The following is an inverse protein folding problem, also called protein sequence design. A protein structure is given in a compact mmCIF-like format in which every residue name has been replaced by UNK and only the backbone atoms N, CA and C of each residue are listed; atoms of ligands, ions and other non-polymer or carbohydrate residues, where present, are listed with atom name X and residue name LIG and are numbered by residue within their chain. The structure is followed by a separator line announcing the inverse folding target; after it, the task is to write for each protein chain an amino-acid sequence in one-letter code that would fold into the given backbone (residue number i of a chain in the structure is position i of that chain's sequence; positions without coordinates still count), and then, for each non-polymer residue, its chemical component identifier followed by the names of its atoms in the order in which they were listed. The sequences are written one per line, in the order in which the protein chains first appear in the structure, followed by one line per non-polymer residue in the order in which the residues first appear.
data_IF_947315686094
#
_entry.id   IF_947315686094
#
_cell.length_a   1.000
_cell.length_b   1.000
_cell.length_c   1.000
_cell.angle_alpha   90.00
_cell.angle_beta   90.00
_cell.angle_gamma   90.00
#
_symmetry.space_group_name_H-M   'P 1'
#
loop_
_entity.id
_entity.type
_entity.pdbx_description
1 polymer ?
#
# COMPACT_ATOMS: atom_id res chain seq x y z
N UNK A 1 51.63 -37.71 16.54
CA UNK A 1 51.47 -36.73 15.36
C UNK A 1 50.68 -36.34 15.42
N UNK A 2 50.13 -35.00 15.60
CA UNK A 2 48.80 -34.18 15.23
C UNK A 2 47.55 -34.65 15.38
N UNK A 3 46.79 -34.28 16.02
CA UNK A 3 45.19 -34.10 15.36
C UNK A 3 44.99 -32.28 15.76
N UNK A 4 45.00 -32.09 15.01
CA UNK A 4 44.73 -30.43 15.02
C UNK A 4 43.81 -29.39 14.23
N UNK A 5 42.44 -30.46 13.83
CA UNK A 5 41.86 -29.97 12.86
C UNK A 5 40.35 -30.22 12.76
N UNK A 6 40.07 -30.29 14.01
CA UNK A 6 38.70 -30.47 14.48
C UNK A 6 37.92 -30.01 15.11
N UNK A 7 38.08 -28.22 15.37
CA UNK A 7 37.46 -27.02 16.08
C UNK A 7 37.91 -25.87 15.13
N UNK A 8 37.37 -25.77 13.98
CA UNK A 8 36.88 -24.52 13.36
C UNK A 8 35.64 -24.46 12.98
N UNK A 9 34.67 -25.94 12.86
CA UNK A 9 33.65 -26.08 12.33
C UNK A 9 32.39 -25.93 12.84
N UNK A 10 32.45 -25.49 14.06
CA UNK A 10 31.30 -25.33 15.15
C UNK A 10 30.82 -23.91 15.37
N UNK A 11 31.57 -22.99 15.40
CA UNK A 11 31.61 -21.71 15.52
C UNK A 11 30.73 -20.81 14.41
N UNK A 12 30.47 -21.22 13.45
CA UNK A 12 29.82 -20.59 11.98
C UNK A 12 28.79 -20.91 11.55
N UNK A 13 27.78 -21.73 12.32
CA UNK A 13 26.02 -22.00 12.96
C UNK A 13 25.24 -21.17 13.47
N UNK A 14 25.76 -19.78 14.09
CA UNK A 14 25.19 -19.25 15.43
C UNK A 14 24.77 -18.10 14.83
N UNK A 15 25.11 -17.70 14.13
CA UNK A 15 24.79 -15.88 13.22
C UNK A 15 23.78 -15.86 12.77
N UNK A 16 23.43 -17.17 12.04
CA UNK A 16 21.94 -16.72 10.92
C UNK A 16 20.68 -16.78 11.36
N UNK A 17 20.65 -16.77 13.09
CA UNK A 17 19.44 -16.62 13.51
C UNK A 17 18.67 -15.40 13.99
N UNK A 18 19.22 -14.34 13.50
CA UNK A 18 18.96 -12.79 14.41
C UNK A 18 18.21 -12.04 12.86
N UNK A 19 17.70 -12.36 11.95
CA UNK A 19 16.76 -12.17 10.59
C UNK A 19 15.64 -12.41 10.23
N UNK A 20 14.62 -13.06 10.73
CA UNK A 20 13.51 -13.45 11.04
C UNK A 20 12.60 -13.43 12.20
N UNK A 21 12.63 -12.18 12.62
CA UNK A 21 11.88 -11.17 13.33
C UNK A 21 10.60 -10.50 12.21
N UNK A 22 10.33 -11.21 11.29
CA UNK A 22 9.36 -10.34 10.55
C UNK A 22 8.36 -10.57 11.44
N UNK A 23 7.57 -9.66 11.86
CA UNK A 23 6.38 -9.33 12.84
C UNK A 23 5.23 -9.65 11.49
N UNK A 24 4.99 -11.41 11.73
CA UNK A 24 3.63 -11.47 11.27
C UNK A 24 2.62 -11.43 12.10
N UNK A 25 2.03 -10.56 12.16
CA UNK A 25 0.91 -10.34 12.57
C UNK A 25 0.28 -11.45 11.98
N UNK A 26 0.12 -12.24 13.27
CA UNK A 26 -1.00 -13.27 12.98
C UNK A 26 -2.50 -12.89 13.69
N UNK A 27 -3.27 -12.32 12.99
CA UNK A 27 -4.92 -12.05 13.27
C UNK A 27 -5.37 -12.91 13.93
N UNK A 28 -4.98 -12.28 14.98
CA UNK A 28 -6.19 -13.77 15.68
C UNK A 28 -7.64 -13.66 15.17
N UNK A 29 -8.37 -14.69 14.56
CA UNK A 29 -9.36 -14.64 13.94
C UNK A 29 -10.61 -13.94 14.85
N UNK A 30 -11.27 -12.82 13.79
CA UNK A 30 -12.03 -12.03 14.47
C UNK A 30 -13.32 -12.92 14.40
N UNK A 31 -13.67 -12.14 16.03
CA UNK A 31 -14.80 -13.47 16.63
C UNK A 31 -15.92 -12.63 15.38
N UNK A 32 -16.77 -14.00 14.76
CA UNK A 32 -17.84 -14.28 14.04
C UNK A 32 -19.09 -13.59 14.38
N UNK A 33 -18.95 -13.20 15.76
CA UNK A 33 -20.15 -12.29 17.21
C UNK A 33 -20.16 -10.98 17.09
N UNK A 34 -18.69 -10.76 16.73
CA UNK A 34 -18.77 -9.64 17.41
C UNK A 34 -19.26 -8.03 17.27
N UNK A 35 -19.61 -7.88 17.90
CA UNK A 35 -20.41 -6.24 17.07
C UNK A 35 -19.87 -5.16 16.04
N UNK A 36 -20.16 -5.00 14.95
CA UNK A 36 -19.50 -4.06 14.47
C UNK A 36 -18.72 -2.85 14.68
N UNK A 37 -19.95 -1.95 15.39
CA UNK A 37 -19.16 -1.08 16.26
C UNK A 37 -18.30 -1.17 16.53
N UNK A 38 -18.15 -2.32 17.65
CA UNK A 38 -16.94 -2.49 17.93
C UNK A 38 -15.50 -2.83 16.99
N UNK A 39 -15.79 -3.57 16.26
CA UNK A 39 -14.94 -3.87 15.34
C UNK A 39 -14.11 -2.16 14.43
N UNK A 40 -15.58 -1.48 14.27
CA UNK A 40 -15.26 -0.30 13.32
C UNK A 40 -14.06 0.57 14.24
N UNK A 41 -14.84 0.67 15.73
CA UNK A 41 -13.76 1.04 16.75
C UNK A 41 -12.09 0.72 16.61
N UNK A 42 -12.41 -0.13 16.93
CA UNK A 42 -11.07 -1.56 17.13
C UNK A 42 -10.11 -0.90 15.67
N UNK A 43 -10.31 -0.89 14.22
CA UNK A 43 -10.22 -0.57 12.90
C UNK A 43 -9.63 0.89 12.97
N UNK A 44 -10.45 1.92 13.72
CA UNK A 44 -10.28 3.16 13.59
C UNK A 44 -8.64 3.67 14.43
N UNK A 45 -9.06 3.00 15.58
CA UNK A 45 -7.95 2.91 16.45
C UNK A 45 -6.50 1.74 15.96
N UNK A 46 -6.57 1.11 15.41
CA UNK A 46 -5.57 0.13 14.68
C UNK A 46 -5.06 1.53 13.42
N UNK A 47 -5.62 1.74 13.04
CA UNK A 47 -5.47 2.97 11.57
C UNK A 47 -4.72 4.12 11.97
N UNK A 48 -4.99 4.64 13.28
CA UNK A 48 -4.65 5.78 13.63
C UNK A 48 -3.09 5.27 14.61
N UNK A 49 -2.68 4.40 15.16
CA UNK A 49 -1.72 4.13 15.84
C UNK A 49 -0.86 3.36 14.85
N UNK A 50 -1.31 3.26 13.32
CA UNK A 50 0.06 2.61 12.43
C UNK A 50 -0.20 1.24 12.63
N UNK A 51 -1.12 0.48 13.15
CA UNK A 51 -1.18 -0.90 13.05
C UNK A 51 -1.40 -1.30 11.98
N UNK A 52 -0.95 -1.08 11.13
CA UNK A 52 -1.47 -1.26 9.39
C UNK A 52 -1.99 -2.62 9.16
N UNK A 53 -1.13 -3.78 9.23
CA UNK A 53 -2.15 -5.12 9.12
C UNK A 53 -3.26 -5.35 10.04
N UNK A 54 -3.19 -5.20 11.32
CA UNK A 54 -4.42 -4.64 12.10
C UNK A 54 -5.76 -4.32 11.59
N UNK A 55 -5.41 -2.80 11.22
CA UNK A 55 -6.10 -2.39 10.70
C UNK A 55 -6.24 -2.51 9.23
N UNK A 56 -5.74 -3.32 8.37
CA UNK A 56 -6.35 -3.97 7.34
C UNK A 56 -7.13 -5.54 7.19
N UNK A 57 -6.99 -5.90 8.62
CA UNK A 57 -7.84 -7.51 8.92
C UNK A 57 -9.22 -6.81 9.03
N UNK A 58 -8.81 -5.74 10.25
CA UNK A 58 -10.68 -5.17 10.38
C UNK A 58 -11.40 -4.74 9.71
N UNK A 59 -10.46 -3.98 8.65
CA UNK A 59 -11.47 -2.95 7.60
C UNK A 59 -12.14 -3.94 6.60
N UNK A 60 -11.14 -5.15 6.15
CA UNK A 60 -11.71 -5.65 5.28
C UNK A 60 -12.41 -7.24 6.28
N UNK A 61 -13.15 -7.62 7.35
CA UNK A 61 -13.96 -7.77 8.01
C UNK A 61 -15.51 -6.89 7.73
N UNK A 62 -15.17 -5.59 8.31
CA UNK A 62 -16.02 -4.86 7.77
C UNK A 62 -16.66 -4.83 6.62
N UNK A 63 -15.90 -4.89 5.44
CA UNK A 63 -16.36 -4.93 4.05
C UNK A 63 -16.97 -6.08 3.89
N UNK A 64 -16.63 -7.27 4.44
CA UNK A 64 -17.23 -8.64 4.00
C UNK A 64 -19.02 -8.61 4.48
N UNK A 65 -19.15 -7.60 5.97
CA UNK A 65 -20.42 -7.96 6.73
C UNK A 65 -20.99 -6.70 6.32
N UNK A 66 -20.76 -5.23 5.03
CA UNK A 66 -21.32 -4.26 5.16
C UNK A 66 -20.70 -4.05 3.71
N UNK A 67 -20.94 -4.90 2.49
CA UNK A 67 -20.26 -4.61 1.25
C UNK A 67 -20.54 -3.26 0.44
N UNK A 68 -21.83 -2.69 1.09
CA UNK A 68 -22.28 -1.29 0.71
C UNK A 68 -21.82 -0.03 1.34
N UNK A 69 -20.99 -0.41 2.60
CA UNK A 69 -20.70 0.94 3.66
C UNK A 69 -19.77 1.58 2.62
N UNK A 70 -19.83 2.77 2.16
CA UNK A 70 -18.90 3.74 1.77
C UNK A 70 -17.73 3.88 2.24
N UNK A 71 -18.32 4.58 3.54
CA UNK A 71 -17.11 4.83 4.83
C UNK A 71 -15.85 4.11 4.69
N UNK A 72 -16.34 2.53 4.88
CA UNK A 72 -15.54 1.53 4.97
C UNK A 72 -14.53 1.06 3.92
N UNK A 73 -15.21 1.17 2.82
CA UNK A 73 -14.31 1.24 1.12
C UNK A 73 -13.16 1.92 1.23
N UNK A 74 -14.15 3.08 2.00
CA UNK A 74 -12.76 4.80 1.77
C UNK A 74 -11.89 4.84 2.69
N UNK A 75 -11.55 4.37 3.62
CA UNK A 75 -10.93 4.13 5.38
C UNK A 75 -9.99 3.01 4.54
N UNK A 76 -10.39 1.84 4.03
CA UNK A 76 -9.78 1.10 3.20
C UNK A 76 -8.87 1.46 2.61
N UNK A 77 -9.51 2.36 1.41
CA UNK A 77 -8.38 2.77 0.57
C UNK A 77 -7.57 3.71 1.12
N UNK A 78 -7.76 4.67 1.78
CA UNK A 78 -6.92 5.56 2.76
C UNK A 78 -5.77 4.80 3.31
N UNK A 79 -5.91 3.44 3.88
CA UNK A 79 -5.15 2.68 4.01
C UNK A 79 -4.18 1.83 3.00
N UNK A 80 -4.52 1.53 1.98
CA UNK A 80 -3.62 1.34 1.23
C UNK A 80 -2.89 2.02 0.71
N UNK A 81 -3.21 3.06 0.29
CA UNK A 81 -2.93 4.64 -0.24
C UNK A 81 -1.09 5.09 0.60
N UNK A 82 -1.67 4.44 1.92
CA UNK A 82 -0.56 5.24 2.86
C UNK A 82 0.17 4.17 3.20
N UNK A 83 -0.03 2.87 2.57
CA UNK A 83 1.01 1.84 2.57
C UNK A 83 1.46 1.79 1.33
N UNK A 84 1.52 2.42 0.53
CA UNK A 84 2.22 2.62 -0.85
C UNK A 84 1.58 1.50 -1.69
N UNK A 85 0.18 1.09 -1.54
CA UNK A 85 -0.86 -0.03 -2.54
C UNK A 85 -1.62 0.78 -3.10
N UNK A 86 -1.46 1.27 -4.19
CA UNK A 86 -1.91 2.23 -5.08
C UNK A 86 -3.40 1.43 -6.09
N UNK A 87 -3.10 -0.20 -6.52
CA UNK A 87 -4.15 -0.70 -7.41
C UNK A 87 -5.07 -1.27 -6.30
N UNK A 88 -4.80 -1.30 -4.80
CA UNK A 88 -5.66 -1.61 -4.30
C UNK A 88 -6.15 -0.27 -3.48
N UNK A 89 -5.20 0.74 -3.39
CA UNK A 89 -6.12 1.82 -2.84
C UNK A 89 -7.37 2.00 -4.32
N UNK A 90 -7.15 2.33 -5.24
CA UNK A 90 -7.67 2.67 -6.34
C UNK A 90 -9.21 1.66 -6.24
N UNK A 91 -9.18 0.57 -6.17
CA UNK A 91 -10.06 -0.35 -5.80
C UNK A 91 -11.08 -0.03 -4.88
N UNK A 92 -10.21 0.01 -4.19
CA UNK A 92 -11.45 0.70 -2.37
C UNK A 92 -11.72 1.47 -2.59
N UNK A 93 -11.54 2.96 -2.99
CA UNK A 93 -12.31 4.05 -3.40
C UNK A 93 -13.21 3.83 -4.43
N UNK A 94 -13.30 3.23 -5.51
CA UNK A 94 -14.30 2.70 -6.64
C UNK A 94 -15.45 2.47 -5.90
N UNK A 95 -15.01 1.22 -5.12
CA UNK A 95 -16.08 0.54 -3.84
C UNK A 95 -16.75 1.28 -3.56
N UNK A 96 -16.26 2.24 -2.56
CA UNK A 96 -16.81 3.86 -2.17
C UNK A 96 -17.71 4.68 -3.02
N UNK A 97 -17.07 4.94 -3.98
CA UNK A 97 -18.15 5.72 -5.09
C UNK A 97 -18.93 4.89 -5.77
N UNK A 98 -18.93 3.12 -5.37
CA UNK A 98 -19.99 2.80 -6.08
C UNK A 98 -21.22 2.84 -4.83
N UNK A 99 -20.65 2.69 -3.83
CA UNK A 99 -21.90 2.94 -2.55
C UNK A 99 -22.22 4.48 -2.29
N UNK A 100 -21.61 5.07 -2.46
CA UNK A 100 -21.83 6.58 -2.60
C UNK A 100 -20.80 7.89 -3.86
N UNK A 101 -21.78 7.93 -5.04
CA UNK A 101 -21.01 8.18 -5.90
C UNK A 101 -20.79 9.84 -5.98
N UNK A 102 -21.11 10.73 -4.51
CA UNK A 102 -21.25 11.77 -4.37
C UNK A 102 -20.41 12.61 -3.93
N UNK A 103 -19.32 11.24 -2.68
CA UNK A 103 -18.24 11.88 -2.19
C UNK A 103 -17.15 12.38 -2.78
N UNK A 104 -16.73 13.91 -2.64
CA UNK A 104 -15.72 14.23 -3.60
C UNK A 104 -14.26 13.79 -2.71
N UNK A 105 -14.13 13.51 -1.26
CA UNK A 105 -12.93 13.08 -0.84
C UNK A 105 -12.49 11.82 -1.85
N UNK A 106 -13.38 10.45 -1.98
CA UNK A 106 -13.61 9.79 -2.90
C UNK A 106 -12.57 9.87 -3.95
N UNK A 107 -13.64 10.79 -4.81
CA UNK A 107 -13.01 10.74 -6.41
C UNK A 107 -11.69 11.52 -5.88
N UNK A 108 -11.41 12.64 -5.14
CA UNK A 108 -10.34 13.04 -5.07
C UNK A 108 -9.01 12.23 -4.72
N UNK A 109 -9.24 11.53 -4.06
CA UNK A 109 -8.06 10.48 -3.50
C UNK A 109 -7.75 9.62 -4.61
N UNK A 110 -9.35 9.01 -5.04
CA UNK A 110 -9.12 7.89 -6.30
C UNK A 110 -7.98 8.75 -7.57
N UNK A 111 -8.14 9.88 -8.00
CA UNK A 111 -7.89 11.17 -8.62
C UNK A 111 -6.16 11.12 -8.57
N UNK A 112 -5.58 11.44 -7.40
CA UNK A 112 -4.54 10.94 -6.57
C UNK A 112 -3.74 9.85 -7.03
N UNK A 113 -4.20 8.91 -6.57
CA UNK A 113 -3.68 7.26 -6.51
C UNK A 113 -3.61 7.57 -8.31
N UNK A 114 -4.30 7.50 -9.02
CA UNK A 114 -4.16 7.49 -10.95
C UNK A 114 -3.29 8.27 -11.20
N UNK A 115 -3.39 9.40 -10.88
CA UNK A 115 -2.66 10.41 -11.15
C UNK A 115 -1.05 9.83 -10.88
N UNK A 116 -0.37 9.31 -10.09
CA UNK A 116 0.96 8.64 -9.47
C UNK A 116 1.21 7.31 -10.47
N UNK A 117 -0.05 7.04 -10.78
CA UNK A 117 -0.19 5.59 -11.69
C UNK A 117 0.43 5.71 -12.60
N UNK A 118 0.16 6.63 -12.84
CA UNK A 118 0.32 7.12 -15.02
C UNK A 118 1.87 7.68 -14.70
N UNK A 119 1.89 8.95 -13.51
CA UNK A 119 3.14 9.37 -13.54
C UNK A 119 4.70 7.81 -13.79
N UNK A 120 4.29 7.35 -12.51
CA UNK A 120 5.04 5.99 -12.47
C UNK A 120 5.41 5.23 -14.24
N UNK A 121 3.92 4.96 -14.73
CA UNK A 121 4.08 3.95 -15.63
C UNK A 121 4.88 5.23 -17.21
N UNK A 122 4.68 6.37 -17.16
CA UNK A 122 5.10 7.02 -17.70
C UNK A 122 6.51 7.69 -18.12
N UNK A 123 7.27 7.34 -16.52
CA UNK A 123 8.48 6.97 -16.15
C UNK A 123 8.91 5.56 -16.84
N UNK A 124 8.63 4.24 -16.78
CA UNK A 124 8.75 2.95 -16.90
C UNK A 124 8.98 3.22 -18.82
N UNK A 125 7.96 3.58 -19.08
CA UNK A 125 7.88 3.92 -20.60
C UNK A 125 9.20 4.78 -21.01
N UNK A 126 9.48 5.86 -20.53
CA UNK A 126 10.78 6.85 -21.06
C UNK A 126 12.03 6.05 -20.81
N UNK A 127 12.25 5.10 -19.96
CA UNK A 127 13.37 4.35 -19.37
C UNK A 127 13.38 3.30 -20.50
N UNK A 128 12.48 2.90 -21.16
CA UNK A 128 12.50 1.68 -21.89
C UNK A 128 12.59 2.41 -24.03
N UNK A 129 12.57 3.46 -23.65
CA UNK A 129 12.29 4.42 -25.41
C UNK A 129 13.84 4.78 -25.12
N UNK A 130 13.99 4.96 -27.01
CA UNK A 130 15.33 5.59 -27.24
C UNK A 130 15.40 6.97 -27.73
N UNK A 131 16.00 8.27 -27.63
CA UNK A 131 15.85 9.48 -27.95
C UNK A 131 15.27 9.67 -29.52
N UNK A 132 15.78 8.29 -30.45
CA UNK A 132 15.28 8.65 -31.74
C UNK A 132 13.94 7.81 -32.10
N UNK A 133 13.47 7.23 -30.88
CA UNK A 133 11.75 7.22 -31.63
C UNK A 133 10.71 7.96 -31.06
N UNK A 134 10.17 8.36 -32.21
CA UNK A 134 8.61 9.12 -31.96
C UNK A 134 8.12 9.40 -31.11
N UNK A 135 7.86 8.40 -30.29
CA UNK A 135 7.30 8.60 -29.18
C UNK A 135 8.30 9.32 -27.42
N UNK A 136 8.97 8.97 -27.67
CA UNK A 136 10.27 9.72 -26.18
C UNK A 136 10.21 10.95 -26.05
N UNK A 137 10.03 12.12 -27.17
CA UNK A 137 9.34 13.13 -27.31
C UNK A 137 7.87 13.54 -26.46
N UNK A 138 7.05 12.61 -26.81
CA UNK A 138 5.59 12.68 -26.04
C UNK A 138 5.48 11.98 -24.47
N UNK A 139 6.53 11.41 -24.44
CA UNK A 139 6.39 10.59 -23.04
C UNK A 139 7.25 11.75 -22.43
N UNK A 140 8.22 12.19 -22.77
CA UNK A 140 9.08 13.66 -21.89
C UNK A 140 8.34 14.73 -21.99
N UNK A 141 7.09 15.07 -22.71
CA UNK A 141 6.81 16.58 -22.14
C UNK A 141 5.73 16.17 -21.68
N UNK A 142 4.86 14.67 -21.51
CA UNK A 142 3.78 14.36 -20.17
C UNK A 142 4.32 14.59 -18.76
N UNK A 143 5.93 13.87 -19.01
CA UNK A 143 6.57 14.12 -17.64
C UNK A 143 6.83 15.28 -17.18
N UNK A 144 7.13 16.54 -17.89
CA UNK A 144 7.36 17.58 -17.75
C UNK A 144 5.93 18.10 -16.95
N UNK A 145 4.92 17.81 -17.65
CA UNK A 145 3.98 18.67 -16.99
C UNK A 145 3.29 17.52 -15.74
N UNK A 146 3.56 16.55 -15.98
CA UNK A 146 3.34 16.03 -14.63
C UNK A 146 3.86 16.52 -13.36
N UNK A 147 5.21 16.40 -13.67
CA UNK A 147 6.74 16.76 -12.72
C UNK A 147 5.71 18.26 -11.61
N UNK A 148 4.98 19.19 -12.66
CA UNK A 148 4.40 20.71 -12.03
C UNK A 148 3.81 20.28 -11.07
N UNK A 149 2.63 19.19 -11.47
CA UNK A 149 1.92 18.55 -10.36
C UNK A 149 2.33 18.58 -8.60
N UNK A 150 1.99 19.67 -7.66
CA UNK A 150 2.11 19.98 -6.08
C UNK A 150 2.48 17.90 -5.84
N UNK A 151 1.79 16.99 -5.83
CA UNK A 151 1.23 16.09 -5.76
C UNK A 151 2.54 14.85 -5.96
N UNK A 152 3.21 15.43 -7.38
CA UNK A 152 4.19 14.69 -7.60
C UNK A 152 5.49 15.12 -7.55
N UNK A 153 5.84 16.24 -6.68
CA UNK A 153 6.59 17.19 -6.71
C UNK A 153 6.97 16.70 -4.89
N UNK A 154 6.17 16.93 -4.29
CA UNK A 154 6.49 16.64 -2.59
C UNK A 154 7.27 15.01 -2.68
N UNK A 155 6.96 13.78 -3.39
CA UNK A 155 7.69 12.77 -3.77
C UNK A 155 8.95 12.82 -3.89
N UNK A 156 9.70 13.82 -4.69
CA UNK A 156 10.46 13.67 -4.74
C UNK A 156 11.69 14.50 -4.18
N UNK A 157 11.25 14.96 -2.59
CA UNK A 157 11.79 15.24 -1.74
C UNK A 157 12.66 14.57 -0.94
N UNK A 158 13.99 13.83 -0.26
CA UNK A 158 14.43 12.73 0.22
C UNK A 158 13.91 13.04 1.64
#
# INVERSE_FOLDING_TARGET
MKPALALAAVLAAALCSACATGNSYEAKPLDPDADLVTINREAELAYESGEAAKAEALYKSLVRRMPNDAETWFRLGNLYARNNRPDEAANAYQKALLANNADPRAWHNLGVVRLRQAWAAMLQAHENLKPDMSLYQSVEAVLKQLEKVPLIEAEKKP
#
